data_IF_642510434903
#
_entry.id   IF_642510434903
#
_cell.length_a   1.000
_cell.length_b   1.000
_cell.length_c   1.000
_cell.angle_alpha   90.00
_cell.angle_beta   90.00
_cell.angle_gamma   90.00
#
_symmetry.space_group_name_H-M   'P 1'
#
loop_
_entity.id
_entity.type
_entity.pdbx_description
1 polymer ?
#
# COMPACT_ATOMS: atom_id res chain seq x y z
N UNK A 1 47.30 27.64 -31.40
CA UNK A 1 48.51 28.92 -30.82
C UNK A 1 47.43 29.46 -29.43
N UNK A 2 47.85 29.76 -28.16
CA UNK A 2 47.32 30.37 -27.14
C UNK A 2 45.88 30.64 -26.79
N UNK A 3 45.35 29.27 -26.04
CA UNK A 3 44.81 29.91 -25.23
C UNK A 3 45.35 30.86 -23.84
N UNK A 4 45.11 31.95 -23.75
CA UNK A 4 44.80 32.72 -22.23
C UNK A 4 43.79 32.79 -21.36
N UNK A 5 43.93 32.67 -20.07
CA UNK A 5 42.81 32.51 -19.52
C UNK A 5 42.45 33.78 -18.54
N UNK A 6 41.60 34.17 -18.02
CA UNK A 6 41.18 35.47 -17.12
C UNK A 6 40.03 34.67 -16.43
N UNK A 7 40.24 33.85 -15.30
CA UNK A 7 38.71 34.16 -14.11
C UNK A 7 38.59 35.49 -13.45
N UNK A 8 37.57 36.01 -13.20
CA UNK A 8 36.79 36.48 -11.88
C UNK A 8 35.42 35.59 -11.70
N UNK A 9 35.61 35.39 -10.25
CA UNK A 9 34.40 35.60 -9.66
C UNK A 9 33.97 36.96 -9.08
N UNK A 10 32.47 36.51 -8.99
CA UNK A 10 31.52 36.81 -7.91
C UNK A 10 30.19 37.07 -7.73
N UNK A 11 29.28 36.25 -7.41
CA UNK A 11 28.28 36.97 -6.34
C UNK A 11 27.04 36.82 -7.45
N UNK A 12 25.99 35.99 -6.67
CA UNK A 12 24.37 36.23 -6.52
C UNK A 12 23.15 36.46 -7.87
N UNK A 13 22.67 35.76 -8.89
CA UNK A 13 21.76 36.22 -9.03
C UNK A 13 20.23 34.74 -8.84
N UNK A 14 19.37 34.83 -7.78
CA UNK A 14 18.69 34.03 -7.63
C UNK A 14 17.60 33.93 -8.98
N UNK A 15 17.12 33.14 -9.14
CA UNK A 15 16.21 32.99 -10.48
C UNK A 15 14.90 31.93 -9.55
N UNK A 16 13.95 32.91 -9.48
CA UNK A 16 12.63 33.10 -9.41
C UNK A 16 11.92 32.18 -10.67
N UNK A 17 11.44 30.91 -11.06
CA UNK A 17 10.96 30.82 -11.87
C UNK A 17 9.37 30.45 -11.47
N UNK A 18 8.71 31.58 -11.56
CA UNK A 18 7.18 32.08 -12.09
C UNK A 18 6.74 31.07 -12.93
N UNK A 19 5.74 30.09 -12.81
CA UNK A 19 5.06 29.40 -13.63
C UNK A 19 4.00 30.11 -13.55
N UNK A 20 3.36 30.44 -14.37
CA UNK A 20 1.96 31.34 -15.22
C UNK A 20 1.17 30.16 -16.17
N UNK A 21 0.06 29.76 -15.16
CA UNK A 21 -0.65 28.53 -15.36
C UNK A 21 -2.01 29.41 -16.02
N UNK A 22 -2.20 29.89 -17.69
CA UNK A 22 -3.50 29.86 -18.34
C UNK A 22 -4.50 29.36 -17.95
N UNK A 23 -5.49 29.32 -17.21
CA UNK A 23 -6.62 28.19 -17.39
C UNK A 23 -7.53 29.02 -18.51
N UNK A 24 -8.03 28.36 -19.70
CA UNK A 24 -9.15 28.58 -20.65
C UNK A 24 -10.58 28.08 -20.05
N UNK A 25 -11.23 28.62 -19.42
CA UNK A 25 -12.67 28.61 -19.42
C UNK A 25 -13.71 28.66 -20.53
N UNK A 26 -14.67 27.16 -20.88
CA UNK A 26 -15.04 27.36 -22.60
C UNK A 26 -16.47 26.71 -21.70
N UNK A 27 -17.02 27.17 -20.67
CA UNK A 27 -18.33 26.76 -20.38
C UNK A 27 -19.18 26.64 -21.57
N UNK A 28 -20.19 25.59 -21.88
CA UNK A 28 -21.83 25.51 -21.87
C UNK A 28 -22.42 24.79 -21.36
N UNK A 29 -23.23 24.87 -20.35
CA UNK A 29 -24.57 24.68 -20.42
C UNK A 29 -25.92 25.42 -19.10
N UNK A 30 -26.65 26.52 -19.31
CA UNK A 30 -27.58 27.00 -18.50
C UNK A 30 -28.54 25.39 -17.87
N UNK A 31 -28.75 25.75 -16.50
CA UNK A 31 -30.59 25.74 -16.35
C UNK A 31 -30.63 26.26 -14.90
N UNK A 32 -31.99 27.08 -14.31
CA UNK A 32 -32.76 27.33 -13.38
C UNK A 32 -31.93 27.66 -12.21
N UNK A 33 -32.58 28.25 -11.49
CA UNK A 33 -32.43 28.97 -9.90
C UNK A 33 -33.16 28.40 -9.21
N UNK A 34 -32.92 28.23 -8.10
CA UNK A 34 -33.93 28.65 -6.58
C UNK A 34 -33.12 28.91 -5.49
N UNK A 35 -33.57 29.92 -5.13
CA UNK A 35 -32.78 30.91 -4.37
C UNK A 35 -33.06 30.15 -2.39
N UNK A 36 -31.85 30.00 -1.53
CA UNK A 36 -32.59 30.11 -0.31
C UNK A 36 -32.97 31.23 0.54
N UNK A 37 -33.62 31.04 1.88
CA UNK A 37 -34.12 31.94 2.64
C UNK A 37 -32.78 32.29 3.45
N UNK A 38 -33.41 33.63 4.16
CA UNK A 38 -32.28 34.06 5.06
C UNK A 38 -31.75 33.64 6.54
N UNK A 39 -30.05 33.27 6.79
CA UNK A 39 -30.16 33.25 8.17
C UNK A 39 -30.48 34.00 9.08
N UNK A 40 -31.28 33.82 11.23
CA UNK A 40 -30.94 34.34 11.93
C UNK A 40 -29.12 34.39 12.54
N UNK A 41 -29.13 35.75 12.81
CA UNK A 41 -28.05 35.33 13.84
C UNK A 41 -27.86 35.20 14.95
N UNK A 42 -26.70 34.95 15.30
CA UNK A 42 -26.47 34.55 16.93
C UNK A 42 -25.27 33.94 17.16
N UNK A 43 -24.24 35.26 17.40
CA UNK A 43 -22.71 34.41 18.35
C UNK A 43 -23.27 34.04 19.64
N UNK A 44 -22.25 32.39 19.52
CA UNK A 44 -22.12 31.47 20.19
C UNK A 44 -20.53 31.67 20.69
N UNK A 45 -20.68 32.38 21.84
CA UNK A 45 -19.44 32.04 22.59
C UNK A 45 -18.61 31.12 23.15
N UNK A 46 -18.20 30.35 22.47
CA UNK A 46 -17.72 28.74 22.68
C UNK A 46 -16.85 28.90 23.92
N UNK A 47 -17.46 28.46 25.18
CA UNK A 47 -16.32 28.49 26.13
C UNK A 47 -14.84 27.94 25.86
N UNK A 48 -13.69 27.99 25.66
CA UNK A 48 -12.31 27.30 25.76
C UNK A 48 -12.55 25.85 26.24
N UNK A 49 -13.15 26.10 27.78
CA UNK A 49 -13.07 24.71 28.31
C UNK A 49 -14.19 23.40 28.04
N UNK A 50 -15.51 24.06 27.04
CA UNK A 50 -15.73 22.81 26.57
C UNK A 50 -15.20 22.21 25.46
N UNK A 51 -14.68 22.64 24.52
CA UNK A 51 -14.63 22.24 23.23
C UNK A 51 -13.12 21.46 23.99
N UNK A 52 -12.63 21.18 24.80
CA UNK A 52 -11.23 20.87 25.18
C UNK A 52 -11.86 19.02 26.02
N UNK A 53 -13.08 19.05 26.62
CA UNK A 53 -14.10 18.52 27.20
C UNK A 53 -14.74 17.26 25.93
N UNK A 54 -14.88 17.91 25.02
CA UNK A 54 -15.22 17.43 23.65
C UNK A 54 -14.69 16.46 22.78
N UNK A 55 -13.53 17.54 23.31
CA UNK A 55 -12.02 16.88 21.94
C UNK A 55 -11.64 15.76 23.17
N UNK A 56 -11.79 15.27 24.13
CA UNK A 56 -11.49 13.83 25.27
C UNK A 56 -12.24 12.55 25.48
N UNK A 57 -13.71 12.98 25.36
CA UNK A 57 -14.86 12.68 25.09
C UNK A 57 -14.96 11.79 23.49
N UNK A 58 -14.67 12.95 22.64
CA UNK A 58 -14.33 12.49 21.03
C UNK A 58 -13.25 11.36 20.88
N UNK A 59 -12.24 11.49 21.76
CA UNK A 59 -11.07 10.80 21.90
C UNK A 59 -11.13 9.05 22.27
N UNK A 60 -12.18 9.40 23.59
CA UNK A 60 -11.89 7.68 24.15
C UNK A 60 -13.34 7.25 23.74
N UNK A 61 -14.46 8.16 22.64
CA UNK A 61 -15.25 7.09 22.27
C UNK A 61 -15.06 6.43 20.68
N UNK A 62 -13.82 7.27 20.19
CA UNK A 62 -12.98 6.64 19.22
C UNK A 62 -11.93 5.90 19.35
N UNK A 63 -11.17 5.62 20.98
CA UNK A 63 -10.19 4.45 21.36
C UNK A 63 -11.27 2.98 21.44
N UNK A 64 -11.95 3.35 21.90
CA UNK A 64 -13.56 2.20 22.67
C UNK A 64 -13.73 1.74 20.88
N UNK A 65 -14.56 2.52 19.80
CA UNK A 65 -14.73 1.86 18.63
C UNK A 65 -13.11 1.35 18.19
N UNK A 66 -11.93 1.42 18.37
CA UNK A 66 -10.51 1.24 17.73
C UNK A 66 -10.74 -0.30 18.45
N UNK A 67 -10.84 -0.20 19.67
CA UNK A 67 -10.73 -1.33 20.52
C UNK A 67 -11.55 -2.68 19.97
N UNK A 68 -12.47 -2.21 19.72
CA UNK A 68 -14.08 -3.02 19.58
C UNK A 68 -13.89 -3.31 17.84
N UNK A 69 -13.02 -2.57 17.06
CA UNK A 69 -12.65 -2.89 15.71
C UNK A 69 -11.81 -3.66 15.46
N UNK A 70 -10.88 -3.87 16.34
CA UNK A 70 -9.21 -4.54 16.43
C UNK A 70 -9.48 -5.82 16.79
N UNK A 71 -10.63 -6.42 18.06
CA UNK A 71 -11.17 -7.49 18.54
C UNK A 71 -11.92 -7.77 17.14
N UNK A 72 -12.77 -7.49 16.45
CA UNK A 72 -13.53 -8.13 15.17
C UNK A 72 -12.45 -8.57 14.11
N UNK A 73 -11.50 -7.77 14.03
CA UNK A 73 -10.79 -7.87 13.10
C UNK A 73 -9.14 -9.03 13.15
N UNK A 74 -9.33 -9.83 14.48
CA UNK A 74 -8.71 -10.87 15.15
C UNK A 74 -9.36 -12.44 15.17
N UNK A 75 -8.44 -12.94 14.18
CA UNK A 75 -8.88 -14.24 13.80
C UNK A 75 -9.07 -15.40 14.77
N UNK A 76 -9.24 -14.78 16.40
CA UNK A 76 -9.42 -15.42 17.51
C UNK A 76 -11.19 -15.19 17.98
N UNK A 77 -11.72 -14.44 17.60
CA UNK A 77 -13.02 -14.71 17.92
C UNK A 77 -14.36 -14.55 17.23
N UNK A 78 -14.60 -16.02 16.88
CA UNK A 78 -15.48 -15.86 15.43
C UNK A 78 -17.03 -16.12 16.25
N UNK A 79 -17.66 -15.73 16.57
CA UNK A 79 -19.42 -15.99 17.26
C UNK A 79 -20.30 -16.69 15.64
N UNK A 80 -20.26 -17.79 15.57
CA UNK A 80 -21.42 -18.08 14.15
C UNK A 80 -23.19 -17.84 14.50
N UNK A 81 -23.27 -16.87 13.85
CA UNK A 81 -25.02 -16.81 13.73
C UNK A 81 -25.09 -16.76 12.35
N UNK A 82 -26.46 -17.89 12.44
CA UNK A 82 -27.09 -18.07 10.95
C UNK A 82 -27.14 -17.31 9.49
N UNK A 83 -26.91 -15.81 9.74
CA UNK A 83 -27.00 -14.87 9.22
C UNK A 83 -25.55 -14.98 8.01
N UNK A 84 -24.62 -15.69 8.22
CA UNK A 84 -23.02 -15.44 7.20
C UNK A 84 -22.56 -16.49 6.17
N UNK A 85 -24.22 -17.33 6.00
CA UNK A 85 -23.85 -17.72 4.93
C UNK A 85 -24.39 -17.43 3.32
N UNK A 86 -25.28 -16.65 3.99
CA UNK A 86 -26.20 -15.93 2.98
C UNK A 86 -25.18 -14.61 2.18
N UNK A 87 -24.65 -14.16 3.05
CA UNK A 87 -23.39 -13.02 2.80
C UNK A 87 -22.55 -13.67 2.28
N UNK A 88 -21.76 -14.35 2.63
CA UNK A 88 -20.43 -15.45 2.43
C UNK A 88 -21.19 -15.57 0.79
N UNK A 89 -22.13 -16.46 0.55
CA UNK A 89 -22.56 -16.91 -1.06
C UNK A 89 -22.47 -15.76 -1.78
N UNK A 90 -23.41 -14.61 -1.40
CA UNK A 90 -23.41 -13.50 -2.15
C UNK A 90 -21.89 -12.70 -2.38
N UNK A 91 -20.58 -12.94 -1.22
CA UNK A 91 -19.54 -12.30 -1.32
C UNK A 91 -19.00 -13.18 -2.41
N UNK A 92 -18.98 -14.42 -2.23
CA UNK A 92 -18.14 -15.16 -3.53
C UNK A 92 -18.75 -14.84 -5.21
N UNK A 93 -20.19 -14.68 -5.12
CA UNK A 93 -20.65 -14.39 -6.19
C UNK A 93 -20.10 -13.39 -7.54
N UNK A 94 -19.40 -12.43 -6.07
CA UNK A 94 -19.12 -10.59 -6.58
C UNK A 94 -17.70 -10.75 -6.60
N UNK A 95 -16.78 -11.60 -5.76
CA UNK A 95 -15.16 -12.42 -5.75
C UNK A 95 -14.85 -13.51 -6.02
N UNK A 96 -15.20 -14.24 -7.08
CA UNK A 96 -15.17 -15.72 -7.30
C UNK A 96 -13.36 -15.59 -6.94
N UNK A 97 -12.99 -17.26 -7.28
CA UNK A 97 -11.94 -17.69 -6.58
C UNK A 97 -11.16 -17.10 -8.05
N UNK A 98 -9.85 -16.90 -8.04
CA UNK A 98 -9.18 -16.71 -9.44
C UNK A 98 -8.40 -17.74 -9.60
N UNK A 99 -8.56 -19.02 -9.09
CA UNK A 99 -8.05 -20.14 -9.77
C UNK A 99 -9.32 -20.95 -10.18
N UNK A 100 -10.54 -20.59 -9.91
CA UNK A 100 -11.66 -21.19 -10.31
C UNK A 100 -12.22 -20.69 -12.29
N UNK A 101 -11.48 -19.18 -11.97
CA UNK A 101 -11.52 -18.13 -12.80
C UNK A 101 -10.36 -18.09 -13.71
N UNK A 102 -9.73 -18.78 -13.46
CA UNK A 102 -8.07 -18.90 -14.24
C UNK A 102 -8.11 -18.80 -15.70
N UNK A 103 -9.20 -19.28 -16.38
CA UNK A 103 -9.05 -19.36 -17.80
C UNK A 103 -9.88 -17.68 -18.66
N UNK A 104 -11.02 -17.72 -17.80
CA UNK A 104 -11.55 -16.21 -18.13
C UNK A 104 -10.28 -14.88 -18.10
N UNK A 105 -9.43 -15.48 -16.95
CA UNK A 105 -8.71 -14.56 -16.67
C UNK A 105 -7.65 -14.10 -17.26
N UNK A 106 -7.05 -15.14 -18.08
CA UNK A 106 -6.04 -15.61 -19.35
C UNK A 106 -6.52 -15.10 -19.85
N UNK A 107 -7.97 -14.73 -20.84
CA UNK A 107 -8.55 -14.81 -21.74
C UNK A 107 -8.72 -13.44 -22.32
N UNK A 108 -9.39 -12.73 -20.97
CA UNK A 108 -9.18 -11.11 -20.64
C UNK A 108 -7.94 -10.51 -20.83
N UNK A 109 -6.27 -11.12 -20.67
CA UNK A 109 -5.40 -10.93 -20.62
C UNK A 109 -4.75 -11.13 -21.82
N UNK A 110 -5.37 -11.51 -23.02
CA UNK A 110 -4.68 -11.81 -24.51
C UNK A 110 -4.27 -10.28 -24.85
N UNK A 111 -3.04 -10.57 -25.90
CA UNK A 111 -2.69 -9.59 -26.50
C UNK A 111 -2.27 -8.56 -25.70
N UNK A 112 -2.07 -8.29 -24.49
CA UNK A 112 -1.61 -7.59 -23.72
C UNK A 112 -0.43 -8.11 -22.70
N UNK A 113 0.43 -7.09 -21.93
CA UNK A 113 1.62 -7.76 -21.16
C UNK A 113 1.05 -7.63 -20.00
N UNK A 114 1.18 -8.84 -18.93
CA UNK A 114 0.73 -9.00 -17.97
C UNK A 114 2.12 -8.14 -16.88
N UNK A 115 1.64 -7.48 -15.85
CA UNK A 115 2.23 -6.93 -14.71
C UNK A 115 1.99 -7.57 -13.78
N UNK A 116 3.27 -8.33 -12.67
CA UNK A 116 2.58 -8.54 -11.34
C UNK A 116 2.94 -7.62 -10.32
N UNK A 117 1.78 -7.52 -9.71
CA UNK A 117 1.99 -6.91 -8.33
C UNK A 117 1.97 -7.37 -6.97
N UNK A 118 2.91 -8.03 -6.15
CA UNK A 118 2.49 -9.18 -5.00
C UNK A 118 2.91 -7.89 -3.49
N UNK A 119 1.76 -8.25 -2.69
CA UNK A 119 2.16 -7.30 -1.65
C UNK A 119 2.82 -9.01 -0.65
N UNK A 120 3.80 -8.99 0.44
CA UNK A 120 4.58 -9.84 0.86
C UNK A 120 3.61 -10.51 2.24
N UNK A 121 2.89 -9.62 3.52
CA UNK A 121 3.03 -10.38 4.46
C UNK A 121 1.29 -10.77 4.21
N UNK A 122 0.72 -12.24 4.56
CA UNK A 122 -0.14 -12.59 4.07
C UNK A 122 -0.57 -13.13 3.05
N UNK A 123 0.24 -12.77 1.98
CA UNK A 123 0.13 -12.70 0.33
C UNK A 123 1.55 -13.72 -0.19
N UNK A 124 2.35 -13.54 0.23
CA UNK A 124 3.32 -14.24 -0.14
C UNK A 124 3.67 -15.44 0.76
N UNK A 125 3.75 -14.58 2.17
CA UNK A 125 4.08 -15.34 3.37
C UNK A 125 2.92 -15.36 4.41
N UNK A 126 2.81 -16.44 5.14
CA UNK A 126 1.92 -16.55 6.15
C UNK A 126 1.99 -15.45 6.90
N UNK A 127 0.95 -15.05 7.57
CA UNK A 127 0.42 -14.46 9.05
C UNK A 127 0.99 -15.04 9.66
N UNK A 128 2.17 -14.26 10.65
CA UNK A 128 3.26 -14.56 12.11
C UNK A 128 3.38 -13.68 13.07
N UNK A 129 3.32 -14.30 14.27
CA UNK A 129 3.57 -13.08 15.36
C UNK A 129 4.25 -12.19 15.51
N UNK A 130 5.60 -12.82 14.98
CA UNK A 130 7.07 -12.57 14.88
C UNK A 130 7.28 -11.82 13.74
N UNK A 131 6.76 -10.50 13.29
CA UNK A 131 7.06 -10.34 12.24
C UNK A 131 8.56 -10.39 11.50
N UNK A 132 10.20 -10.27 12.55
CA UNK A 132 10.94 -10.76 11.44
C UNK A 132 11.08 -12.71 11.37
N UNK A 133 9.80 -13.21 11.56
CA UNK A 133 9.80 -14.66 11.09
C UNK A 133 8.75 -15.00 10.25
N UNK A 134 8.32 -13.89 8.99
CA UNK A 134 7.36 -14.07 8.05
C UNK A 134 8.23 -14.65 6.83
N UNK A 135 8.61 -15.82 7.02
CA UNK A 135 9.36 -16.33 6.11
C UNK A 135 8.96 -16.96 4.64
N UNK A 136 9.10 -16.36 3.39
CA UNK A 136 8.74 -16.75 2.59
C UNK A 136 9.43 -18.26 2.27
N UNK A 137 8.28 -19.45 1.84
CA UNK A 137 8.90 -20.45 1.53
C UNK A 137 9.88 -20.79 0.74
N UNK A 138 10.73 -21.94 0.41
CA UNK A 138 11.20 -22.50 -0.65
C UNK A 138 10.76 -22.34 -1.63
N UNK A 139 9.44 -22.79 -2.01
CA UNK A 139 8.71 -22.99 -2.73
C UNK A 139 8.11 -22.07 -3.80
N UNK A 140 7.44 -20.89 -2.90
CA UNK A 140 7.19 -20.19 -2.94
C UNK A 140 8.01 -18.89 -3.99
N UNK A 141 9.02 -18.95 -3.32
CA UNK A 141 10.57 -18.40 -4.06
C UNK A 141 11.11 -18.52 -5.20
N UNK A 142 10.87 -19.92 -5.58
CA UNK A 142 11.07 -20.71 -7.01
C UNK A 142 9.82 -20.43 -7.53
N UNK A 143 8.69 -20.02 -7.00
CA UNK A 143 7.84 -19.95 -8.28
C UNK A 143 7.92 -18.70 -8.76
N UNK A 144 8.24 -17.80 -7.12
CA UNK A 144 8.20 -15.98 -7.73
C UNK A 144 9.22 -15.87 -9.03
N UNK A 145 10.22 -16.52 -8.55
CA UNK A 145 11.56 -16.60 -9.56
C UNK A 145 11.22 -16.65 -11.17
N UNK A 146 10.55 -18.08 -10.87
CA UNK A 146 10.02 -18.36 -12.78
C UNK A 146 9.16 -17.61 -13.21
N UNK A 147 8.25 -16.78 -12.31
CA UNK A 147 7.38 -16.19 -12.77
C UNK A 147 8.30 -14.59 -13.00
N UNK A 148 8.74 -14.47 -12.85
CA UNK A 148 9.88 -12.97 -12.83
C UNK A 148 10.53 -13.26 -14.57
N UNK A 149 10.55 -14.01 -15.09
CA UNK A 149 11.04 -14.60 -16.21
C UNK A 149 10.36 -14.46 -17.11
N UNK A 150 8.77 -14.24 -17.10
CA UNK A 150 7.56 -14.01 -17.75
C UNK A 150 7.29 -12.82 -18.14
N UNK A 151 7.24 -12.13 -16.72
CA UNK A 151 6.14 -11.13 -16.66
C UNK A 151 7.24 -10.24 -15.65
N UNK A 152 7.04 -8.45 -16.13
CA UNK A 152 7.56 -7.78 -14.99
C UNK A 152 7.12 -7.79 -13.45
N UNK A 153 7.67 -8.31 -12.36
CA UNK A 153 7.02 -8.65 -11.18
C UNK A 153 7.43 -7.61 -9.97
N UNK A 154 6.56 -6.65 -9.53
CA UNK A 154 7.20 -5.73 -7.93
C UNK A 154 6.49 -6.94 -6.75
N UNK A 155 7.25 -6.58 -6.04
CA UNK A 155 6.99 -6.89 -4.39
C UNK A 155 6.77 -5.30 -3.91
N UNK A 156 5.17 -5.51 -3.49
CA UNK A 156 5.00 -4.04 -2.85
C UNK A 156 4.38 -4.14 -1.02
N UNK A 157 5.32 -3.66 -0.48
CA UNK A 157 5.35 -4.10 1.30
C UNK A 157 5.21 -2.90 1.81
N UNK A 158 4.32 -2.69 2.76
CA UNK A 158 4.70 -2.28 4.17
C UNK A 158 5.97 -1.85 5.01
N UNK A 159 6.85 -3.42 4.83
CA UNK A 159 7.91 -3.36 5.40
C UNK A 159 9.02 -2.50 4.76
N UNK A 160 10.49 -2.13 5.34
CA UNK A 160 10.94 -1.68 4.53
C UNK A 160 11.89 -2.65 3.38
N UNK A 161 12.40 -1.48 2.26
CA UNK A 161 12.52 -2.02 1.30
C UNK A 161 13.86 -3.20 1.66
N UNK A 162 14.22 -2.88 1.83
CA UNK A 162 16.08 -3.89 2.60
C UNK A 162 15.45 -5.45 3.29
N UNK A 163 14.31 -4.66 4.28
CA UNK A 163 13.93 -5.82 5.44
C UNK A 163 13.01 -7.07 4.06
N UNK A 164 12.56 -6.49 3.02
CA UNK A 164 11.67 -7.42 2.42
C UNK A 164 12.04 -8.14 1.59
N UNK A 165 13.20 -7.54 1.07
CA UNK A 165 14.69 -7.74 0.46
C UNK A 165 15.41 -9.45 0.38
N UNK A 166 15.41 -9.11 1.93
CA UNK A 166 15.87 -9.83 2.57
C UNK A 166 14.90 -11.40 3.33
N UNK A 167 13.82 -11.10 2.98
CA UNK A 167 12.89 -12.15 3.05
C UNK A 167 12.91 -12.78 1.65
N UNK A 168 12.53 -12.04 0.48
CA UNK A 168 12.50 -12.39 -0.36
C UNK A 168 13.34 -12.80 -1.68
N UNK A 169 14.79 -12.38 -1.42
CA UNK A 169 16.05 -12.37 -1.93
C UNK A 169 15.97 -12.88 -3.75
N UNK A 170 15.75 -11.54 -4.06
CA UNK A 170 15.54 -11.93 -5.76
C UNK A 170 15.60 -10.61 -5.97
N UNK A 171 16.98 -10.81 -6.87
CA UNK A 171 17.39 -9.47 -7.56
C UNK A 171 16.72 -8.89 -8.26
N UNK A 172 15.88 -10.06 -9.52
CA UNK A 172 15.62 -9.63 -10.44
C UNK A 172 14.18 -8.97 -10.33
N UNK A 173 13.73 -8.52 -9.37
CA UNK A 173 12.35 -7.99 -9.35
C UNK A 173 12.44 -6.35 -8.57
N UNK A 174 11.45 -5.92 -8.92
CA UNK A 174 10.97 -4.31 -8.26
C UNK A 174 10.93 -5.00 -6.97
N UNK A 175 11.26 -3.83 -6.02
CA UNK A 175 10.97 -3.52 -4.88
C UNK A 175 10.03 -2.32 -4.50
N UNK A 176 8.98 -1.95 -3.92
CA UNK A 176 8.44 -0.99 -3.53
C UNK A 176 8.04 -1.18 -1.84
N UNK A 177 9.32 -1.06 -1.12
CA UNK A 177 8.88 -1.03 0.86
C UNK A 177 8.38 0.57 0.95
N UNK A 178 8.13 0.40 2.37
CA UNK A 178 7.18 1.38 3.13
C UNK A 178 5.82 2.10 3.12
N UNK A 179 5.43 1.06 2.35
CA UNK A 179 4.04 1.05 1.58
C UNK A 179 4.24 1.93 0.17
N UNK A 180 5.46 1.35 -0.27
CA UNK A 180 6.16 1.86 -1.31
C UNK A 180 6.45 3.60 -1.84
N UNK A 181 6.81 4.12 -0.74
CA UNK A 181 7.65 5.11 -0.58
C UNK A 181 9.33 4.83 -0.82
N UNK A 182 9.35 3.91 -1.08
CA UNK A 182 10.98 3.04 -1.46
C UNK A 182 11.15 1.88 -2.12
N UNK A 183 11.15 3.02 -3.49
CA UNK A 183 11.01 2.05 -4.71
C UNK A 183 12.42 1.87 -5.58
N UNK A 184 12.66 0.55 -5.39
CA UNK A 184 13.85 0.12 -6.38
C UNK A 184 13.43 -0.90 -7.39
N UNK A 185 14.28 -0.26 -8.60
CA UNK A 185 13.95 -1.93 -9.44
C UNK A 185 15.71 -2.84 -9.63
N UNK A 186 15.45 -3.75 -10.73
CA UNK A 186 16.52 -4.54 -10.57
C UNK A 186 18.33 -4.24 -10.83
N UNK A 187 18.68 -4.24 -10.60
CA UNK A 187 20.14 -3.83 -10.88
C UNK A 187 20.73 -3.96 -12.08
N UNK A 188 20.18 -5.06 -12.90
CA UNK A 188 21.22 -5.14 -14.34
C UNK A 188 20.40 -4.70 -15.16
N UNK A 189 18.95 -3.45 -15.09
CA UNK A 189 18.14 -3.43 -15.80
C UNK A 189 16.93 -4.49 -15.64
N UNK A 190 16.40 -3.69 -16.61
CA UNK A 190 14.50 -5.25 -16.63
C UNK A 190 14.70 -5.43 -18.58
N UNK A 191 14.96 -6.94 -18.67
CA UNK A 191 14.16 -7.00 -20.31
C UNK A 191 12.90 -5.82 -20.63
N UNK A 192 12.12 -6.08 -19.69
CA UNK A 192 11.10 -4.60 -20.32
C UNK A 192 10.68 -3.46 -20.34
N UNK A 193 12.38 -3.04 -19.51
CA UNK A 193 12.35 -1.52 -19.41
C UNK A 193 13.38 -0.74 -21.16
N UNK A 194 12.88 0.13 -21.72
CA UNK A 194 13.52 0.78 -22.83
C UNK A 194 14.05 1.24 -21.99
N UNK A 195 15.73 1.29 -21.90
CA UNK A 195 16.14 2.49 -21.41
C UNK A 195 17.21 1.84 -20.49
N UNK A 196 18.18 2.18 -20.35
CA UNK A 196 19.50 1.79 -19.25
C UNK A 196 19.13 2.37 -17.54
N UNK A 197 18.90 3.16 -17.60
CA UNK A 197 18.01 4.22 -15.89
C UNK A 197 18.08 3.09 -14.70
N UNK A 198 18.05 3.11 -13.85
CA UNK A 198 18.02 2.48 -12.64
C UNK A 198 16.76 3.40 -12.39
N UNK A 199 15.40 2.01 -11.75
CA UNK A 199 14.32 2.97 -11.35
C UNK A 199 14.62 2.60 -9.73
N UNK A 200 14.63 4.45 -9.08
CA UNK A 200 14.58 4.36 -7.57
C UNK A 200 13.80 5.91 -7.39
N UNK A 201 13.29 5.48 -6.16
CA UNK A 201 12.28 6.39 -5.99
C UNK A 201 11.69 6.20 -4.59
N UNK A 202 12.41 7.67 -3.69
CA UNK A 202 12.45 8.08 -2.53
C UNK A 202 11.34 8.89 -2.28
N UNK A 203 9.77 8.72 -1.88
CA UNK A 203 8.88 9.95 -1.76
C UNK A 203 9.04 10.16 0.06
N UNK A 204 8.85 11.32 0.13
CA UNK A 204 9.67 11.93 1.32
C UNK A 204 10.72 11.31 1.96
N UNK A 205 11.72 11.88 1.31
CA UNK A 205 12.74 11.48 2.19
C UNK A 205 13.18 12.96 3.13
N UNK A 206 12.54 13.90 2.71
CA UNK A 206 12.83 15.19 4.32
C UNK A 206 12.13 14.69 4.96
N UNK A 207 11.02 13.69 5.14
CA UNK A 207 10.63 13.44 6.73
C UNK A 207 11.65 12.26 7.18
N UNK A 208 12.62 12.01 6.86
CA UNK A 208 13.64 10.38 7.37
C UNK A 208 13.96 10.95 8.95
N UNK A 209 14.51 12.65 9.21
CA UNK A 209 14.82 13.08 10.26
C UNK A 209 14.05 13.11 10.98
N UNK A 210 12.92 13.93 11.24
CA UNK A 210 11.18 13.36 11.82
C UNK A 210 11.06 11.67 12.38
N UNK A 211 11.06 10.79 11.36
CA UNK A 211 10.76 9.57 11.24
C UNK A 211 11.69 9.05 12.57
N UNK A 212 13.25 9.23 12.15
CA UNK A 212 14.30 8.86 13.22
C UNK A 212 13.94 9.34 14.89
N UNK A 213 13.77 11.28 14.48
CA UNK A 213 13.53 11.52 16.07
C UNK A 213 11.98 10.74 16.51
N UNK A 214 10.94 10.53 15.64
CA UNK A 214 9.64 9.89 16.62
C UNK A 214 9.82 8.30 16.77
N UNK A 215 10.64 7.47 16.34
CA UNK A 215 11.57 6.32 16.48
C UNK A 215 11.50 6.35 17.80
N UNK A 216 12.76 6.91 18.42
CA UNK A 216 13.37 7.19 19.20
C UNK A 216 12.36 7.45 20.47
N UNK A 217 11.26 8.38 20.38
CA UNK A 217 10.71 8.68 21.20
C UNK A 217 9.80 7.91 21.59
N UNK A 218 9.40 7.05 20.31
CA UNK A 218 8.22 6.07 20.98
C UNK A 218 8.78 4.87 21.59
N UNK A 219 9.92 4.42 20.98
CA UNK A 219 10.90 3.40 21.79
C UNK A 219 10.83 3.55 23.11
N UNK A 220 11.58 4.71 23.77
CA UNK A 220 11.37 5.20 25.14
C UNK A 220 9.95 5.14 25.41
N UNK A 221 9.27 5.43 25.47
CA UNK A 221 7.57 5.99 25.74
C UNK A 221 6.96 4.12 26.02
N UNK A 222 7.45 3.72 24.60
CA UNK A 222 6.57 2.17 25.15
C UNK A 222 7.66 1.49 25.91
N UNK A 223 8.71 1.33 26.47
CA UNK A 223 10.07 0.48 27.46
C UNK A 223 8.91 -0.10 28.33
N UNK A 224 7.58 0.47 28.90
CA UNK A 224 6.63 0.22 30.10
C UNK A 224 6.20 -1.02 30.22
N UNK A 225 5.91 -1.07 28.42
CA UNK A 225 4.55 -1.94 28.15
C UNK A 225 5.13 -3.08 27.60
N UNK A 226 5.10 -4.27 28.46
CA UNK A 226 5.15 -5.53 28.21
C UNK A 226 5.17 -6.07 26.78
N UNK A 227 5.71 -6.56 25.76
CA UNK A 227 5.19 -7.16 24.71
C UNK A 227 4.95 -5.84 23.49
N UNK A 228 5.04 -4.49 23.58
CA UNK A 228 4.56 -3.58 22.79
C UNK A 228 6.55 -3.75 22.01
N UNK A 229 6.15 -3.60 20.76
CA UNK A 229 7.57 -3.69 19.96
C UNK A 229 7.22 -2.36 18.82
N UNK A 230 8.55 -1.72 18.74
CA UNK A 230 8.68 -0.15 17.29
C UNK A 230 9.25 -0.93 17.02
N UNK A 231 9.00 -0.43 15.52
CA UNK A 231 10.13 -1.06 14.29
C UNK A 231 10.41 0.22 12.87
N UNK A 232 11.50 0.51 12.59
CA UNK A 232 11.71 1.54 12.03
C UNK A 232 11.54 1.33 10.27
N UNK A 233 10.67 1.33 9.80
CA UNK A 233 10.43 0.76 8.41
C UNK A 233 11.00 2.11 7.49
N UNK A 234 11.98 2.34 7.95
CA UNK A 234 12.57 3.63 7.09
C UNK A 234 11.46 5.04 7.30
N UNK A 235 10.36 5.13 5.86
CA UNK A 235 9.63 5.85 5.63
C UNK A 235 7.95 5.98 6.76
N UNK A 236 8.22 4.72 7.55
CA UNK A 236 7.01 4.43 8.30
C UNK A 236 7.40 3.78 9.68
N UNK A 237 6.65 4.39 10.65
CA UNK A 237 7.31 3.53 12.12
C UNK A 237 6.25 2.56 12.16
N UNK A 238 6.52 1.31 13.22
CA UNK A 238 5.27 0.05 13.20
C UNK A 238 5.21 0.07 15.19
N UNK A 239 4.13 -0.08 15.67
CA UNK A 239 4.12 0.48 17.07
C UNK A 239 3.34 -1.26 17.30
N UNK A 240 4.14 -2.34 16.69
CA UNK A 240 3.10 -3.55 17.16
C UNK A 240 2.81 -4.44 18.47
N UNK A 241 0.91 -4.14 18.58
CA UNK A 241 0.61 -4.58 20.30
C UNK A 241 -0.02 -6.08 20.50
N UNK A 242 1.10 -6.82 19.25
CA UNK A 242 -0.17 -8.41 19.29
C UNK A 242 0.43 -8.96 20.53
N UNK A 243 1.52 -9.02 20.94
CA UNK A 243 1.93 -9.56 22.54
C UNK A 243 1.94 -8.86 23.54
N UNK A 244 1.16 -7.54 23.50
CA UNK A 244 0.93 -6.97 24.33
C UNK A 244 -0.35 -7.35 25.08
N UNK A 245 -1.19 -7.38 26.44
CA UNK A 245 -2.12 -7.53 27.78
C UNK A 245 -3.48 -6.60 26.87
N UNK A 246 -4.65 -7.04 26.55
CA UNK A 246 -5.38 -6.53 25.99
C UNK A 246 -5.86 -5.27 26.70
N UNK A 247 -5.84 -5.69 28.25
CA UNK A 247 -6.21 -4.38 28.97
C UNK A 247 -5.34 -3.39 29.00
N UNK A 248 -3.79 -2.96 28.31
CA UNK A 248 -2.87 -2.44 27.56
C UNK A 248 -3.38 -1.46 26.94
N UNK A 249 -3.62 -1.69 25.43
CA UNK A 249 -3.83 -1.53 24.17
C UNK A 249 -4.29 -0.38 24.23
N UNK A 250 -5.44 0.12 25.05
CA UNK A 250 -5.66 1.56 24.84
C UNK A 250 -4.89 2.38 25.75
N UNK A 251 -4.36 2.50 26.95
CA UNK A 251 -2.82 2.88 27.05
C UNK A 251 -1.94 2.97 26.22
N UNK A 252 -1.45 2.06 25.54
CA UNK A 252 -0.63 2.07 24.66
C UNK A 252 -0.57 3.47 23.30
N UNK A 253 -2.14 3.04 23.31
CA UNK A 253 -2.53 3.48 21.74
C UNK A 253 -2.38 5.07 21.98
N UNK A 254 -2.97 5.81 23.60
CA UNK A 254 -2.68 6.54 24.07
C UNK A 254 -1.19 7.40 24.09
N UNK A 255 -0.42 6.64 24.50
CA UNK A 255 1.49 7.21 24.55
C UNK A 255 1.65 7.19 23.19
N UNK A 256 0.61 6.34 22.14
CA UNK A 256 1.46 7.06 20.81
C UNK A 256 0.80 8.18 20.37
N UNK A 257 -0.48 8.30 20.50
CA UNK A 257 -1.09 9.55 20.37
C UNK A 257 -0.41 10.67 21.15
N UNK A 258 -0.05 10.50 22.10
CA UNK A 258 0.51 11.96 22.81
C UNK A 258 1.62 12.34 22.30
N UNK A 259 2.65 11.47 21.82
CA UNK A 259 3.61 11.52 21.09
C UNK A 259 3.66 12.41 19.35
N UNK A 260 3.00 11.68 19.15
CA UNK A 260 2.21 12.24 17.82
C UNK A 260 1.56 13.22 17.81
N UNK A 261 1.13 13.99 18.57
CA UNK A 261 0.85 15.64 19.01
C UNK A 261 1.95 16.67 17.94
N UNK A 262 3.18 16.37 18.97
CA UNK A 262 4.08 17.44 18.73
C UNK A 262 4.42 17.40 16.95
N UNK A 263 4.02 16.56 16.24
CA UNK A 263 4.24 15.94 15.09
C UNK A 263 2.93 16.05 13.70
N UNK A 264 2.37 17.18 13.62
CA UNK A 264 1.32 16.94 12.86
C UNK A 264 1.30 16.65 11.54
N UNK A 265 2.84 16.36 10.88
CA UNK A 265 3.09 15.99 9.54
C UNK A 265 3.06 14.33 9.44
N UNK A 266 2.51 13.89 10.21
CA UNK A 266 2.58 12.69 10.84
C UNK A 266 1.25 12.28 11.01
N UNK A 267 0.50 11.44 10.48
CA UNK A 267 -0.68 10.49 10.74
C UNK A 267 -0.66 9.03 11.35
N UNK A 268 -1.49 8.43 12.11
CA UNK A 268 -1.79 7.57 12.82
C UNK A 268 -2.84 6.59 12.23
N UNK A 269 -2.45 5.51 11.65
CA UNK A 269 -2.89 4.20 10.91
C UNK A 269 -3.38 3.55 12.05
N UNK A 270 -4.20 2.33 11.86
CA UNK A 270 -4.48 1.23 12.15
C UNK A 270 -4.60 0.04 11.40
N UNK A 271 -3.09 -0.74 12.01
CA UNK A 271 -3.74 -2.74 10.96
C UNK A 271 -4.03 -3.42 11.92
N UNK A 272 -3.31 -4.83 11.58
CA UNK A 272 -3.87 -5.83 12.18
C UNK A 272 -3.04 -6.14 13.54
N UNK A 273 -3.49 -5.76 14.76
CA UNK A 273 -2.46 -5.48 15.82
C UNK A 273 -1.24 -4.76 15.89
N UNK A 274 -1.31 -3.92 15.08
CA UNK A 274 -0.12 -2.80 14.79
C UNK A 274 -0.39 -1.51 14.40
N UNK A 275 -0.07 -0.12 15.38
CA UNK A 275 -0.28 1.06 14.79
C UNK A 275 0.78 1.42 13.47
N UNK A 276 0.86 2.34 12.71
CA UNK A 276 1.14 2.59 11.81
C UNK A 276 1.34 4.13 11.83
N UNK A 277 2.56 4.83 11.96
CA UNK A 277 2.73 6.30 11.70
C UNK A 277 3.53 6.45 10.48
N UNK A 278 3.01 7.20 9.61
CA UNK A 278 3.44 7.62 8.13
C UNK A 278 3.57 9.25 7.57
N UNK A 279 4.26 10.00 7.36
CA UNK A 279 3.87 11.36 6.80
C UNK A 279 2.68 11.22 6.32
N UNK A 280 2.08 12.23 6.30
CA UNK A 280 0.76 12.87 5.77
C UNK A 280 1.50 13.25 4.39
N UNK A 281 1.60 12.51 3.26
CA UNK A 281 2.04 12.60 1.96
C UNK A 281 0.87 11.63 1.25
N UNK A 282 0.53 12.58 -0.13
CA UNK A 282 -0.49 11.54 -0.96
C UNK A 282 0.16 10.72 -1.30
N UNK A 283 0.76 9.37 -0.85
CA UNK A 283 1.39 8.68 -1.35
C UNK A 283 0.25 7.19 -0.71
N UNK A 284 0.49 6.21 -1.40
CA UNK A 284 0.00 4.75 -1.00
C UNK A 284 0.33 3.61 -1.76
N UNK A 285 -0.22 2.34 -1.90
CA UNK A 285 0.15 1.24 -3.10
C UNK A 285 0.00 1.80 -3.73
N UNK A 286 -1.26 2.41 -4.47
CA UNK A 286 -2.26 2.38 -5.70
C UNK A 286 -0.95 3.51 -6.25
N UNK A 287 -0.84 4.55 -5.71
CA UNK A 287 0.68 5.63 -6.20
C UNK A 287 1.80 4.62 -6.87
N UNK A 288 2.19 4.32 -5.89
CA UNK A 288 3.63 3.03 -6.35
C UNK A 288 3.32 2.02 -7.37
N UNK A 289 2.05 1.35 -7.62
CA UNK A 289 1.19 0.77 -9.00
C UNK A 289 1.50 1.65 -9.77
N UNK A 290 1.19 2.75 -9.95
CA UNK A 290 1.22 3.64 -11.09
C UNK A 290 2.21 4.22 -11.34
N UNK A 291 3.10 4.46 -10.53
CA UNK A 291 4.44 4.84 -11.05
C UNK A 291 5.69 4.08 -11.12
N UNK A 292 4.97 2.64 -10.95
CA UNK A 292 5.66 1.47 -11.65
C UNK A 292 5.40 0.85 -12.92
N UNK A 293 4.29 1.18 -13.05
CA UNK A 293 3.85 1.02 -14.92
C UNK A 293 4.15 1.86 -15.21
N UNK A 294 4.31 3.24 -14.68
CA UNK A 294 5.01 4.30 -15.95
C UNK A 294 6.64 4.10 -15.99
N UNK A 295 7.10 3.61 -14.97
CA UNK A 295 8.53 3.17 -15.00
C UNK A 295 9.13 2.02 -15.88
N UNK A 296 7.68 1.27 -15.79
CA UNK A 296 7.87 0.02 -17.31
C UNK A 296 7.53 1.05 -18.67
N UNK A 297 6.96 1.45 -18.83
CA UNK A 297 6.62 2.51 -20.21
C UNK A 297 5.23 2.29 -20.35
N UNK A 298 4.20 1.64 -19.04
CA UNK A 298 2.80 1.71 -19.44
C UNK A 298 1.70 3.01 -18.86
N UNK A 299 2.83 3.82 -18.83
CA UNK A 299 1.65 4.96 -18.20
C UNK A 299 0.10 5.09 -19.14
N UNK A 300 0.34 5.18 -20.30
CA UNK A 300 -0.80 5.36 -20.70
C UNK A 300 -0.92 4.44 -21.79
N UNK A 301 -0.15 3.64 -21.62
CA UNK A 301 -0.58 2.03 -22.39
C UNK A 301 -2.16 0.79 -22.28
N UNK A 302 -3.05 0.77 -23.22
CA UNK A 302 -4.14 0.20 -22.94
C UNK A 302 -3.53 -1.62 -23.35
N UNK A 303 -2.15 -1.49 -23.69
CA UNK A 303 -1.54 -3.41 -23.92
C UNK A 303 -0.80 -3.37 -22.57
N UNK A 304 -1.25 -3.32 -21.41
CA UNK A 304 -0.63 -3.80 -20.43
C UNK A 304 -2.28 -4.16 -19.11
N UNK A 305 -1.92 -5.29 -18.85
CA UNK A 305 -2.61 -5.93 -17.58
C UNK A 305 -1.70 -6.39 -16.73
N UNK A 306 -2.05 -5.17 -15.68
CA UNK A 306 -1.41 -5.30 -14.34
C UNK A 306 -2.36 -6.03 -13.14
N UNK A 307 -1.89 -7.12 -12.32
CA UNK A 307 -2.62 -8.03 -10.72
C UNK A 307 -1.92 -7.69 -10.26
N UNK A 308 -2.74 -6.85 -9.09
CA UNK A 308 -2.42 -6.87 -7.56
C UNK A 308 -2.66 -7.72 -6.36
N UNK A 309 -2.24 -8.53 -6.54
CA UNK A 309 -2.47 -9.54 -5.22
C UNK A 309 -1.94 -9.29 -3.88
N UNK A 310 -3.09 -9.15 -2.90
CA UNK A 310 -2.80 -8.47 -1.47
C UNK A 310 -3.87 -8.99 -0.47
N UNK A 311 -3.70 -8.63 0.29
CA UNK A 311 -4.07 -9.52 2.04
C UNK A 311 -4.92 -8.58 2.99
N UNK A 312 -4.44 -6.97 2.75
CA UNK A 312 -4.95 -6.12 3.49
C UNK A 312 -5.26 -4.75 3.29
N UNK A 313 -5.78 -3.97 4.26
CA UNK A 313 -6.52 -2.58 3.68
C UNK A 313 -5.97 -1.70 2.74
N UNK A 314 -4.45 -1.66 3.16
CA UNK A 314 -3.84 -0.85 2.07
C UNK A 314 -3.53 -1.02 0.47
N UNK A 315 -3.69 -2.65 0.57
CA UNK A 315 -3.99 -3.49 -0.88
C UNK A 315 -5.13 -2.45 -1.75
N UNK A 316 -6.35 -2.69 -1.04
CA UNK A 316 -7.23 -1.90 -1.50
C UNK A 316 -6.79 -0.32 -2.25
N UNK A 317 -6.06 0.15 -1.96
CA UNK A 317 -5.85 1.22 -2.66
C UNK A 317 -5.13 1.06 -4.24
N UNK A 318 -4.30 -0.02 -4.42
CA UNK A 318 -3.84 -0.49 -5.70
C UNK A 318 -5.37 -1.27 -6.33
N UNK A 319 -6.48 -1.61 -5.74
CA UNK A 319 -7.20 -2.05 -6.28
C UNK A 319 -8.53 -0.87 -6.49
N UNK A 320 -8.39 -0.23 -6.15
CA UNK A 320 -9.27 0.85 -6.31
C UNK A 320 -8.41 1.76 -8.09
N UNK A 321 -7.11 1.63 -8.20
CA UNK A 321 -6.52 2.25 -8.91
C UNK A 321 -6.75 1.32 -10.13
N UNK A 322 -6.86 -0.32 -9.74
CA UNK A 322 -7.02 -1.14 -11.05
C UNK A 322 -8.84 -0.96 -11.61
N UNK A 323 -9.29 -1.09 -10.87
CA UNK A 323 -10.87 -0.63 -11.15
C UNK A 323 -11.14 0.54 -12.02
N UNK A 324 -10.57 1.64 -11.10
CA UNK A 324 -10.76 2.85 -11.67
C UNK A 324 -10.38 2.97 -13.45
N UNK A 325 -8.96 2.59 -13.50
CA UNK A 325 -8.40 2.30 -14.81
C UNK A 325 -9.15 1.12 -15.87
N UNK A 326 -9.79 0.58 -15.09
CA UNK A 326 -10.54 -0.62 -16.17
C UNK A 326 -9.56 -1.49 -16.79
N UNK A 327 -8.90 -1.81 -16.40
CA UNK A 327 -7.29 -2.33 -16.80
C UNK A 327 -6.76 -3.33 -15.90
N UNK A 328 -6.62 -4.49 -16.29
CA UNK A 328 -6.56 -5.67 -15.43
C UNK A 328 -7.28 -5.59 -14.13
N UNK A 329 -6.61 -6.15 -12.75
CA UNK A 329 -7.54 -6.62 -11.60
C UNK A 329 -6.46 -6.80 -10.29
N UNK A 330 -7.65 -6.30 -9.39
CA UNK A 330 -6.42 -6.87 -8.13
C UNK A 330 -7.48 -8.56 -7.63
N UNK A 331 -6.48 -8.93 -6.68
CA UNK A 331 -6.90 -10.64 -6.38
C UNK A 331 -6.63 -10.12 -4.89
N UNK A 332 -8.10 -10.04 -3.96
CA UNK A 332 -8.25 -10.17 -2.58
C UNK A 332 -7.42 -11.21 -1.65
N UNK A 333 -6.17 -11.53 -1.13
CA UNK A 333 -5.95 -12.89 -0.16
C UNK A 333 -7.08 -12.80 1.35
N UNK A 334 -8.07 -13.30 1.36
CA UNK A 334 -8.71 -13.83 2.68
C UNK A 334 -9.45 -15.06 2.66
N UNK A 335 -9.94 -15.78 3.72
CA UNK A 335 -10.29 -16.83 4.03
C UNK A 335 -11.81 -16.41 4.23
N UNK A 336 -12.23 -15.01 5.03
CA UNK A 336 -13.48 -14.66 5.17
C UNK A 336 -13.94 -13.19 4.43
N UNK A 337 -15.14 -12.91 3.87
CA UNK A 337 -15.73 -11.98 3.24
C UNK A 337 -14.84 -10.48 3.90
N UNK A 338 -14.55 -9.81 2.82
CA UNK A 338 -14.29 -8.48 3.48
C UNK A 338 -14.94 -7.19 2.28
N UNK A 339 -15.48 -6.43 2.69
CA UNK A 339 -15.46 -4.96 1.84
C UNK A 339 -14.26 -5.24 0.71
N UNK A 340 -14.13 -4.74 -0.34
CA UNK A 340 -12.84 -5.19 -1.21
C UNK A 340 -13.38 -4.22 -2.52
N UNK A 341 -12.11 -3.92 -3.27
CA UNK A 341 -12.26 -3.10 -4.46
C UNK A 341 -11.73 -4.06 -5.39
N UNK A 342 -11.44 -5.60 -4.97
CA UNK A 342 -10.76 -6.37 -5.98
C UNK A 342 -11.59 -7.43 -6.55
N UNK A 343 -11.68 -7.79 -7.96
CA UNK A 343 -12.21 -8.70 -8.98
C UNK A 343 -12.21 -9.97 -8.41
N UNK A 344 -11.73 -10.60 -8.02
CA UNK A 344 -11.51 -11.92 -7.66
C UNK A 344 -11.02 -12.43 -6.19
N UNK A 345 -10.82 -13.88 -5.48
CA UNK A 345 -10.02 -13.50 -4.21
C UNK A 345 -9.33 -15.04 -3.84
N UNK A 346 -8.79 -15.26 -3.64
CA UNK A 346 -7.75 -16.33 -3.28
C UNK A 346 -8.06 -16.91 -1.42
N UNK A 347 -7.57 -17.72 -1.34
CA UNK A 347 -8.20 -17.99 0.25
C UNK A 347 -7.05 -17.76 1.05
N UNK A 348 -5.74 -18.03 0.82
CA UNK A 348 -4.57 -18.13 1.84
C UNK A 348 -3.42 -18.39 1.03
N UNK A 349 -2.06 -17.78 1.16
CA UNK A 349 -0.96 -18.39 0.75
C UNK A 349 -0.26 -19.26 -0.28
N UNK A 350 -1.00 -20.61 -0.15
CA UNK A 350 -0.84 -21.60 -0.47
C UNK A 350 -1.61 -21.13 -2.09
N UNK A 351 -2.60 -20.79 -2.21
CA UNK A 351 -3.79 -20.94 -3.41
C UNK A 351 -3.21 -19.47 -4.06
N UNK A 352 -2.27 -18.39 -3.62
CA UNK A 352 -1.51 -17.50 -4.31
C UNK A 352 -0.61 -18.32 -5.09
N UNK A 353 0.31 -19.35 -4.25
CA UNK A 353 1.35 -20.09 -5.07
C UNK A 353 0.88 -20.68 -5.85
N UNK A 354 -0.36 -21.47 -6.02
CA UNK A 354 -1.03 -22.25 -7.47
C UNK A 354 -1.76 -21.18 -8.69
N UNK A 355 -1.66 -20.23 -7.89
CA UNK A 355 -2.14 -19.49 -9.15
C UNK A 355 -1.07 -18.90 -9.75
N UNK A 356 0.30 -18.55 -8.91
CA UNK A 356 1.50 -17.97 -10.13
C UNK A 356 1.95 -19.29 -10.61
N UNK A 357 1.61 -20.25 -10.04
CA UNK A 357 2.45 -21.78 -10.51
C UNK A 357 1.61 -22.14 -11.86
N UNK A 358 0.27 -21.78 -12.17
CA UNK A 358 -0.61 -21.68 -13.25
C UNK A 358 -0.67 -21.02 -14.32
N UNK A 359 -0.25 -19.29 -13.74
CA UNK A 359 -0.09 -18.65 -14.83
C UNK A 359 1.38 -18.82 -15.21
N UNK A 360 2.44 -19.48 -15.05
CA UNK A 360 4.00 -19.53 -15.19
C UNK A 360 4.08 -21.02 -16.50
N UNK A 361 2.85 -21.85 -15.84
CA UNK A 361 3.01 -23.38 -16.82
C UNK A 361 2.28 -22.69 -17.64
N UNK A 362 0.91 -21.82 -17.97
CA UNK A 362 -0.08 -21.58 -19.05
C UNK A 362 1.01 -20.92 -20.08
N UNK A 363 2.09 -19.89 -19.62
CA UNK A 363 3.03 -19.12 -20.50
C UNK A 363 4.42 -19.71 -21.33
N UNK A 364 4.40 -20.66 -20.46
CA UNK A 364 5.56 -21.82 -20.81
C UNK A 364 4.47 -22.83 -21.91
N UNK A 365 3.61 -22.94 -21.71
CA UNK A 365 3.18 -23.73 -23.34
C UNK A 365 3.25 -22.91 -24.26
N UNK A 366 2.07 -21.60 -23.97
CA UNK A 366 2.05 -20.53 -25.34
C UNK A 366 3.23 -20.54 -25.80
N UNK A 367 4.88 -20.33 -25.68
CA UNK A 367 5.80 -20.83 -26.15
C UNK A 367 6.01 -21.40 -26.72
N UNK A 368 5.76 -22.62 -26.38
CA UNK A 368 6.23 -23.71 -26.73
C UNK A 368 5.36 -24.27 -27.83
N UNK A 369 3.96 -23.94 -27.95
CA UNK A 369 3.13 -23.84 -29.39
C UNK A 369 3.82 -22.49 -29.97
N UNK A 370 4.24 -21.81 -30.43
CA UNK A 370 4.85 -20.52 -30.84
C UNK A 370 6.48 -20.79 -31.60
N UNK A 371 7.21 -21.83 -31.02
CA UNK A 371 8.20 -22.32 -31.28
C UNK A 371 8.44 -23.52 -32.08
N UNK A 372 6.65 -24.14 -32.59
CA UNK A 372 7.08 -25.59 -33.29
C UNK A 372 6.05 -24.63 -34.40
N UNK A 373 5.93 -24.07 -34.77
CA UNK A 373 5.25 -23.59 -36.13
C UNK A 373 5.97 -22.56 -36.36
#
# INVERSE_FOLDING_TARGET
MTNQNVVVADTNSGINLAITVHVTNSSIFTTAAQKPPAAPGGYITISRKKLLKNLEISGEARLNAWVNSTRTSSPTHVKSTPSVNDDQSSWILHHPSALEMFEQIIDASKGKQIVMFLDYDGTLSPIVDDPDRAFMSKQMRATVRKLARFFPTAIVSGRCRDKVYNFVRLAELYYAGSHGMDIKGPAKGSKYKKGSEGVVFQAGSEFLPMIDEVYKELVEKTKTTPGAKVENNKFCLSVHYRCVDEKKWSGLAQVVKSVLKEYPKLRLSHGRKVLEIRPTIKWDKGKALEFLLESLGFANCTDVFPVYIGDDRTDEDAFKVLRERGQGFGILVSKLPKDTSASYSLQEPTQVMDFLQRLVQWKRLAFQRQSRV
#
